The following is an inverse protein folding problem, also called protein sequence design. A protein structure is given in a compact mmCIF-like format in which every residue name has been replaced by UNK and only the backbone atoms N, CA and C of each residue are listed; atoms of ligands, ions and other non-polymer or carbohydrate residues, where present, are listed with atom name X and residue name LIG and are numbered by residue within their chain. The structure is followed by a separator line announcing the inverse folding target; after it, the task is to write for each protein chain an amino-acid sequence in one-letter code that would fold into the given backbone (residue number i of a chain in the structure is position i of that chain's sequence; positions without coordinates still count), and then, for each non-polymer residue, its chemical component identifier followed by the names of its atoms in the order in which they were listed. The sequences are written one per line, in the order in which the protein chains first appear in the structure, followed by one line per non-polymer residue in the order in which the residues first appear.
data_IF_348773406504
#
_entry.id   IF_348773406504
#
_cell.length_a   1.000
_cell.length_b   1.000
_cell.length_c   1.000
_cell.angle_alpha   90.00
_cell.angle_beta   90.00
_cell.angle_gamma   90.00
#
_symmetry.space_group_name_H-M   'P 1'
#
loop_
_entity.id
_entity.type
_entity.pdbx_description
1 polymer ?
#
# COMPACT_ATOMS: atom_id res chain seq x y z
N UNK A 1 6.73 4.32 -8.70
CA UNK A 1 5.73 4.33 -8.32
C UNK A 1 4.85 2.81 -7.58
N UNK A 2 4.64 3.30 -5.97
CA UNK A 2 3.76 2.40 -5.50
C UNK A 2 2.58 2.29 -5.48
N UNK A 3 2.07 0.81 -6.23
CA UNK A 3 1.20 -0.19 -6.22
C UNK A 3 0.53 -0.06 -5.14
N UNK A 4 -1.03 -0.10 -4.25
CA UNK A 4 -1.51 -0.46 -3.24
C UNK A 4 -2.02 -2.19 -4.23
N UNK A 5 -2.49 -3.27 -3.00
CA UNK A 5 -2.73 -3.77 -3.32
C UNK A 5 -4.28 -4.10 -4.15
N UNK A 6 -4.99 -3.62 -4.23
CA UNK A 6 -6.29 -3.31 -5.40
C UNK A 6 -5.95 -3.24 -6.55
N UNK A 7 -5.16 -1.79 -6.84
CA UNK A 7 -4.51 -1.93 -8.24
C UNK A 7 -4.13 -2.64 -8.75
N UNK A 8 -2.73 -3.11 -7.73
CA UNK A 8 -2.04 -4.56 -8.48
C UNK A 8 -3.04 -6.33 -9.04
N UNK A 9 -3.96 -6.15 -7.51
CA UNK A 9 -4.78 -7.40 -8.15
C UNK A 9 -5.33 -7.34 -9.16
N UNK A 10 -6.07 -5.62 -9.68
CA UNK A 10 -6.67 -5.47 -10.95
C UNK A 10 -5.88 -5.47 -12.16
N UNK A 11 -4.74 -4.98 -12.15
CA UNK A 11 -3.88 -5.21 -13.31
C UNK A 11 -3.21 -6.76 -13.28
N UNK A 12 -3.26 -7.61 -12.84
CA UNK A 12 -3.14 -8.60 -12.90
C UNK A 12 -4.59 -9.43 -13.47
N UNK A 13 -5.60 -9.41 -12.75
CA UNK A 13 -7.09 -9.84 -13.41
C UNK A 13 -7.07 -9.27 -14.56
N UNK A 14 -6.91 -8.15 -15.26
CA UNK A 14 -6.89 -7.74 -16.42
C UNK A 14 -6.11 -8.29 -17.50
N UNK A 15 -4.93 -8.41 -16.97
CA UNK A 15 -4.07 -8.89 -17.72
C UNK A 15 -2.99 -7.86 -18.23
N UNK A 16 -3.31 -6.63 -18.08
CA UNK A 16 -2.92 -5.30 -18.04
C UNK A 16 -1.21 -5.58 -17.65
N UNK A 17 -0.56 -4.67 -18.81
CA UNK A 17 0.92 -4.57 -18.64
C UNK A 17 1.26 -3.92 -17.30
N UNK A 18 2.18 -4.42 -16.73
CA UNK A 18 2.38 -3.21 -15.33
C UNK A 18 2.81 -1.63 -15.78
N UNK A 19 2.69 -0.48 -14.98
CA UNK A 19 3.20 0.73 -15.40
C UNK A 19 5.02 0.39 -15.29
N UNK A 20 5.92 1.50 -16.31
CA UNK A 20 7.07 1.45 -15.74
C UNK A 20 7.45 1.82 -14.51
N UNK A 21 8.44 1.61 -14.23
CA UNK A 21 8.91 1.67 -12.90
C UNK A 21 7.81 1.27 -11.64
N UNK A 22 6.68 0.75 -11.82
CA UNK A 22 6.07 0.37 -10.63
C UNK A 22 7.06 -0.54 -9.78
N UNK A 23 6.81 -0.56 -8.20
CA UNK A 23 6.99 -1.18 -7.35
C UNK A 23 5.57 -1.41 -6.41
N UNK A 24 6.08 -2.96 -5.74
CA UNK A 24 5.19 -3.30 -4.62
C UNK A 24 5.49 -2.75 -3.40
N UNK A 25 4.95 -3.14 -2.44
CA UNK A 25 5.18 -3.16 -0.95
C UNK A 25 5.37 -4.58 -0.56
N UNK A 26 6.51 -4.88 0.48
CA UNK A 26 6.40 -6.47 1.15
C UNK A 26 4.81 -6.72 1.21
N UNK A 27 4.33 -6.04 2.08
CA UNK A 27 3.06 -5.65 2.43
C UNK A 27 2.10 -6.39 1.56
N UNK A 28 2.00 -5.72 0.47
CA UNK A 28 1.35 -6.14 -0.50
C UNK A 28 1.29 -8.09 -1.22
N UNK A 29 2.62 -8.29 -1.03
CA UNK A 29 3.43 -9.70 -1.34
C UNK A 29 2.67 -10.62 -0.25
N UNK A 30 2.70 -10.10 0.67
CA UNK A 30 1.89 -11.27 1.59
C UNK A 30 -0.06 -10.98 1.63
N UNK A 31 -0.14 -9.77 1.32
CA UNK A 31 -1.46 -9.84 1.52
C UNK A 31 -1.96 -10.78 -0.45
N UNK A 32 -1.49 -10.90 -1.52
CA UNK A 32 -1.45 -11.42 -2.30
C UNK A 32 -1.49 -13.06 -2.09
N UNK A 33 -0.14 -13.78 -1.38
CA UNK A 33 0.17 -14.45 -0.83
C UNK A 33 -1.22 -15.22 0.04
N UNK A 34 -1.53 -14.52 1.32
CA UNK A 34 -2.64 -15.06 1.81
C UNK A 34 -3.99 -15.14 1.55
N UNK A 35 -4.07 -13.96 -0.01
CA UNK A 35 -5.43 -14.57 -0.73
C UNK A 35 -5.09 -15.56 -1.29
N UNK A 36 -4.17 -16.01 -1.97
CA UNK A 36 -4.20 -16.89 -2.59
C UNK A 36 -4.10 -18.74 -1.60
N UNK A 37 -3.84 -18.46 -0.86
CA UNK A 37 -4.21 -19.81 0.53
C UNK A 37 -5.50 -19.63 0.96
N UNK A 38 -6.16 -18.80 0.91
CA UNK A 38 -7.74 -18.33 1.21
C UNK A 38 -8.66 -18.82 -0.02
N UNK A 39 -7.71 -18.55 -1.50
CA UNK A 39 -9.03 -19.01 -2.50
C UNK A 39 -9.05 -20.92 -2.33
N UNK A 40 -8.24 -21.12 -2.02
CA UNK A 40 -7.26 -22.52 -2.16
C UNK A 40 -6.91 -22.73 -3.70
N UNK A 41 -5.84 -21.68 -4.25
CA UNK A 41 -5.29 -21.76 -5.13
C UNK A 41 -4.46 -22.94 -5.27
N UNK A 42 -4.45 -23.79 -6.44
CA UNK A 42 -3.43 -24.95 -7.19
C UNK A 42 -2.27 -24.27 -7.56
N UNK A 43 -1.22 -25.42 -6.93
CA UNK A 43 -0.15 -25.02 -7.65
C UNK A 43 0.23 -24.22 -8.42
N UNK A 44 -0.13 -24.25 -9.97
CA UNK A 44 -0.36 -23.87 -11.14
C UNK A 44 -0.23 -22.01 -10.99
N UNK A 45 -1.78 -22.06 -10.42
CA UNK A 45 -1.80 -20.50 -10.34
C UNK A 45 -0.94 -19.90 -9.36
N UNK A 46 -0.60 -20.18 -8.29
CA UNK A 46 0.40 -20.22 -7.25
C UNK A 46 2.08 -19.60 -7.67
N UNK A 47 2.19 -20.86 -8.65
CA UNK A 47 3.42 -20.74 -9.34
C UNK A 47 3.50 -19.63 -10.32
N UNK A 48 2.44 -19.15 -10.67
CA UNK A 48 1.98 -17.92 -12.06
C UNK A 48 1.93 -16.82 -10.94
N UNK A 49 1.41 -16.31 -9.87
CA UNK A 49 1.67 -15.29 -9.00
C UNK A 49 3.07 -15.18 -8.55
N UNK A 50 3.92 -15.70 -7.88
CA UNK A 50 5.25 -15.72 -7.89
C UNK A 50 6.30 -15.06 -8.56
N UNK A 51 5.79 -15.87 -10.16
CA UNK A 51 6.43 -15.57 -11.17
C UNK A 51 6.32 -14.23 -11.25
N UNK A 52 4.82 -13.02 -11.44
CA UNK A 52 4.58 -12.50 -11.71
C UNK A 52 5.16 -11.34 -10.41
N UNK A 53 4.96 -11.67 -9.32
CA UNK A 53 5.73 -10.84 -7.73
C UNK A 53 7.21 -11.02 -8.35
N UNK A 54 7.99 -11.93 -9.08
CA UNK A 54 9.35 -11.82 -8.85
C UNK A 54 10.08 -11.29 -10.04
N UNK A 55 8.76 -10.68 -10.98
CA UNK A 55 9.09 -9.43 -12.17
C UNK A 55 9.32 -7.72 -11.61
N UNK A 56 8.64 -7.44 -10.63
CA UNK A 56 7.96 -6.28 -9.93
C UNK A 56 9.16 -6.34 -9.00
N UNK A 57 10.45 -5.11 -8.88
CA UNK A 57 10.27 -4.55 -7.45
C UNK A 57 9.82 -4.83 -6.47
N UNK A 58 10.47 -5.18 -5.26
CA UNK A 58 9.45 -4.99 -3.86
C UNK A 58 10.29 -4.27 -3.05
N UNK A 59 9.81 -3.28 -2.27
CA UNK A 59 9.95 -2.16 -1.53
C UNK A 59 9.94 -3.12 -0.19
N UNK A 60 11.03 -3.58 0.55
CA UNK A 60 11.20 -4.26 2.35
C UNK A 60 10.83 -3.16 3.38
N UNK A 61 10.52 -3.27 4.18
CA UNK A 61 10.36 -2.64 5.66
C UNK A 61 11.76 -2.77 6.24
N UNK A 62 12.07 -1.46 6.36
CA UNK A 62 13.49 -0.89 6.92
C UNK A 62 13.13 -0.66 8.85
N UNK A 63 13.78 -0.66 10.10
CA UNK A 63 13.97 -0.35 10.76
C UNK A 63 13.17 0.59 11.45
N UNK A 64 13.64 2.06 10.36
CA UNK A 64 13.46 3.44 10.49
C UNK A 64 11.87 3.85 9.68
N UNK A 65 11.60 2.48 9.45
CA UNK A 65 10.31 3.23 8.90
C UNK A 65 9.15 3.00 9.32
N UNK A 66 9.31 2.21 10.82
CA UNK A 66 8.20 2.45 11.95
C UNK A 66 7.82 3.20 12.51
N UNK A 67 8.84 4.24 12.78
CA UNK A 67 8.91 5.90 13.26
C UNK A 67 7.42 6.66 12.09
N UNK A 68 7.82 6.16 10.57
CA UNK A 68 6.94 7.10 9.61
C UNK A 68 5.39 5.77 10.01
N UNK A 69 4.84 5.13 9.84
CA UNK A 69 4.29 3.86 10.32
C UNK A 69 3.40 4.75 11.29
N UNK A 70 4.18 4.97 12.98
CA UNK A 70 3.45 5.58 14.20
C UNK A 70 3.29 6.80 13.76
N UNK A 71 3.90 7.51 13.35
CA UNK A 71 2.81 8.58 12.35
C UNK A 71 1.39 8.81 12.02
N UNK A 72 1.36 7.92 10.77
CA UNK A 72 0.68 7.74 9.53
C UNK A 72 -0.68 7.23 10.90
N UNK A 73 -0.59 6.04 11.55
CA UNK A 73 -1.72 5.59 12.28
C UNK A 73 -2.13 6.55 13.35
N UNK A 74 -1.16 7.22 13.92
CA UNK A 74 -1.39 8.21 14.78
C UNK A 74 -1.98 9.54 14.41
N UNK A 75 -1.76 9.83 12.95
CA UNK A 75 -2.23 10.97 12.38
C UNK A 75 -3.47 10.61 11.79
N UNK A 76 -3.97 9.27 11.46
CA UNK A 76 -5.23 8.68 11.26
C UNK A 76 -6.17 8.31 12.35
N UNK A 77 -5.33 8.23 13.30
CA UNK A 77 -6.53 8.14 14.67
C UNK A 77 -6.81 9.75 15.22
N UNK A 78 -6.09 10.71 14.48
CA UNK A 78 -6.32 12.15 14.55
C UNK A 78 -5.56 12.59 16.10
N UNK A 79 -4.92 11.78 16.54
CA UNK A 79 -3.77 11.63 17.72
C UNK A 79 -2.87 12.20 17.59
N UNK A 80 -2.00 12.71 16.68
CA UNK A 80 -0.73 13.01 16.01
C UNK A 80 -1.05 14.81 16.84
N UNK A 81 -0.60 14.92 17.84
CA UNK A 81 -0.22 16.68 18.54
C UNK A 81 0.21 17.45 17.56
N UNK A 82 1.43 16.86 17.11
CA UNK A 82 2.52 17.76 15.94
C UNK A 82 1.86 18.17 15.06
N UNK A 83 0.94 17.26 14.83
CA UNK A 83 0.62 17.75 12.64
C UNK A 83 -1.31 17.15 13.06
N UNK A 84 -2.43 18.19 13.43
CA UNK A 84 -3.66 17.48 13.77
C UNK A 84 -3.93 17.49 13.04
N UNK A 85 -5.04 16.87 12.68
CA UNK A 85 -6.22 16.66 11.06
C UNK A 85 -6.96 18.19 11.44
N UNK A 86 -6.61 18.40 9.76
CA UNK A 86 -7.11 19.51 9.08
C UNK A 86 -8.87 20.24 10.50
N UNK A 87 -9.43 21.05 9.86
CA UNK A 87 -10.72 21.16 9.94
C UNK A 87 -11.85 20.93 9.02
N UNK A 88 -12.36 19.94 9.19
CA UNK A 88 -13.62 19.00 8.49
C UNK A 88 -12.84 17.90 8.41
N UNK A 89 -11.63 17.24 8.18
CA UNK A 89 -11.49 16.06 8.76
C UNK A 89 -11.44 14.97 10.24
N UNK A 90 -12.13 13.98 10.03
CA UNK A 90 -12.55 12.90 11.12
C UNK A 90 -11.21 11.62 11.11
N UNK A 91 -10.78 11.86 12.07
CA UNK A 91 -10.28 10.43 12.71
C UNK A 91 -11.08 9.09 12.03
N UNK A 92 -10.26 8.33 11.23
CA UNK A 92 -10.32 6.97 10.64
C UNK A 92 -9.16 6.10 11.18
N UNK A 93 -9.99 4.82 10.97
CA UNK A 93 -9.51 3.61 11.47
C UNK A 93 -9.22 3.06 9.58
N UNK A 94 -7.93 3.29 9.51
CA UNK A 94 -7.17 2.53 8.33
C UNK A 94 -7.05 1.00 8.62
N UNK A 95 -7.09 0.13 7.89
CA UNK A 95 -6.49 -1.56 7.62
C UNK A 95 -4.88 -1.00 8.17
N UNK A 96 -4.81 -2.36 9.11
CA UNK A 96 -3.11 -2.36 9.56
C UNK A 96 -1.96 -2.62 8.43
N UNK A 97 -2.50 -2.87 6.85
CA UNK A 97 -1.82 -3.55 5.94
C UNK A 97 -1.73 -1.67 5.65
N UNK A 98 -2.85 -0.94 4.69
CA UNK A 98 -3.16 0.31 4.52
C UNK A 98 -2.08 1.25 5.17
N UNK A 99 -2.32 1.11 6.75
CA UNK A 99 -1.14 1.97 7.29
C UNK A 99 0.59 1.73 6.80
N UNK A 100 1.04 0.65 6.84
CA UNK A 100 2.10 0.36 6.11
C UNK A 100 2.46 0.42 4.75
N UNK A 101 1.64 0.20 4.23
CA UNK A 101 1.54 0.58 2.65
C UNK A 101 2.22 2.07 2.75
N UNK A 102 1.04 3.33 2.87
CA UNK A 102 1.23 4.24 3.29
C UNK A 102 2.39 5.01 3.71
N UNK A 103 3.24 3.97 4.91
CA UNK A 103 4.32 4.76 5.27
C UNK A 103 5.19 4.04 4.29
N UNK A 104 5.23 3.32 3.64
CA UNK A 104 6.13 2.61 2.97
C UNK A 104 6.38 4.12 1.61
N UNK A 105 5.18 4.32 1.12
CA UNK A 105 5.58 5.42 0.18
C UNK A 105 5.52 6.65 0.69
N UNK A 106 5.61 7.02 1.69
CA UNK A 106 6.08 7.92 2.44
C UNK A 106 7.48 7.96 2.81
N UNK A 107 8.42 7.04 3.56
CA UNK A 107 9.73 6.64 3.69
C UNK A 107 10.36 6.09 2.31
N UNK A 108 9.74 5.96 1.50
CA UNK A 108 10.94 6.02 -0.06
C UNK A 108 10.72 7.18 -0.66
N UNK A 109 9.48 7.47 -0.66
CA UNK A 109 9.20 9.46 -1.20
C UNK A 109 8.99 9.28 -2.33
N UNK A 110 8.10 7.58 -2.47
CA UNK A 110 7.10 7.58 -3.62
C UNK A 110 5.88 7.71 -3.63
N UNK A 111 5.27 7.69 -5.07
CA UNK A 111 3.86 7.87 -5.35
C UNK A 111 2.88 6.93 -4.45
N UNK A 112 1.72 6.15 -4.25
CA UNK A 112 1.14 5.70 -4.14
C UNK A 112 0.23 5.54 -5.10
N UNK A 113 -0.46 4.66 -5.94
CA UNK A 113 -0.88 4.23 -6.87
C UNK A 113 -2.33 3.74 -5.87
N UNK A 114 -3.97 4.24 -6.20
CA UNK A 114 -4.84 3.61 -5.01
C UNK A 114 -6.41 3.98 -6.21
N UNK A 115 -6.89 3.00 -6.01
CA UNK A 115 -8.50 3.45 -6.51
C UNK A 115 -9.05 3.32 -5.01
N UNK A 116 -9.10 3.36 -3.88
CA UNK A 116 -9.81 3.46 -2.98
C UNK A 116 -9.31 5.26 -1.92
N UNK A 117 -10.47 5.46 -1.87
CA UNK A 117 -10.30 6.81 -0.99
C UNK A 117 -9.73 6.45 0.84
N UNK A 118 -9.15 5.56 1.30
CA UNK A 118 -8.87 5.33 2.05
C UNK A 118 -7.81 6.18 2.99
N UNK A 119 -7.12 6.67 1.40
CA UNK A 119 -5.33 7.23 1.83
C UNK A 119 -5.53 8.73 1.89
N UNK A 120 -6.71 9.16 1.52
CA UNK A 120 -7.25 10.80 1.11
C UNK A 120 -6.71 12.03 2.13
N UNK A 121 -7.04 11.30 3.46
CA UNK A 121 -6.53 12.09 4.45
C UNK A 121 -5.30 12.40 4.74
N UNK A 122 -4.08 11.31 3.74
CA UNK A 122 -3.10 11.55 4.23
C UNK A 122 -2.21 12.38 3.43
N UNK A 123 -2.64 13.19 2.42
CA UNK A 123 -1.98 14.31 1.63
C UNK A 123 -1.69 14.92 2.66
N UNK A 124 -2.17 16.10 3.46
CA UNK A 124 -1.76 16.88 4.37
C UNK A 124 0.16 16.36 4.94
N UNK A 125 0.12 14.97 5.64
CA UNK A 125 1.25 14.39 6.18
C UNK A 125 2.40 14.38 4.57
N UNK A 126 2.31 14.78 3.72
CA UNK A 126 3.00 14.60 2.36
C UNK A 126 2.81 13.31 1.45
N UNK A 127 1.87 12.52 1.94
CA UNK A 127 1.62 11.52 0.55
C UNK A 127 1.13 12.17 -0.50
N UNK A 128 1.52 11.01 -1.31
CA UNK A 128 1.12 11.30 -3.15
C UNK A 128 0.63 10.50 -3.66
N UNK A 129 -0.72 10.67 -3.43
CA UNK A 129 -1.63 9.77 -4.14
C UNK A 129 -1.95 10.46 -5.95
N UNK A 130 -2.35 9.06 -6.59
CA UNK A 130 -3.05 8.83 -7.85
C UNK A 130 -3.50 8.10 -7.81
N UNK A 131 -5.03 8.81 -8.83
CA UNK A 131 -6.15 8.02 -8.43
C UNK A 131 -6.19 7.09 -10.09
N UNK A 132 -6.66 5.98 -10.23
CA UNK A 132 -6.90 5.34 -11.25
C UNK A 132 -8.26 5.01 -11.80
#
# INVERSE_FOLDING_TARGET
MLLDTNVFIELIRKKAELPPFAVISIITVGELKAFAIKRNWGYQKRATLEKIIGEIPVLGIEPTLTDVYATVDAYSQGLLISDPLPPGITARNMGKNDIWIAATALYYDVELHTADNDFDHLLPIGLRLVKL
#
